data_IF_407499705821
#
_entry.id   IF_407499705821
#
_cell.length_a   1.000
_cell.length_b   1.000
_cell.length_c   1.000
_cell.angle_alpha   90.00
_cell.angle_beta   90.00
_cell.angle_gamma   90.00
#
_symmetry.space_group_name_H-M   'P 1'
#
loop_
_entity.id
_entity.type
_entity.pdbx_description
1 polymer ?
#
# COMPACT_ATOMS: atom_id res chain seq x y z
N UNK A 1 -4.23 -19.58 -9.47
CA UNK A 1 -4.46 -18.90 -8.33
C UNK A 1 -2.78 -18.45 -8.61
N UNK A 2 -2.11 -17.57 -8.88
CA UNK A 2 -0.89 -16.94 -8.63
C UNK A 2 -0.98 -15.87 -8.13
N UNK A 3 0.13 -15.92 -6.64
CA UNK A 3 0.21 -14.40 -6.25
C UNK A 3 2.11 -14.42 -6.05
N UNK A 4 2.18 -14.97 -6.77
CA UNK A 4 3.84 -15.08 -7.44
C UNK A 4 4.61 -13.75 -6.62
N UNK A 5 4.39 -12.94 -7.33
CA UNK A 5 4.63 -11.58 -6.82
C UNK A 5 5.09 -11.06 -5.36
N UNK A 6 3.51 -11.31 -5.02
CA UNK A 6 2.86 -10.93 -3.27
C UNK A 6 3.94 -12.02 -2.41
N UNK A 7 3.68 -13.85 -2.78
CA UNK A 7 4.44 -14.37 -1.81
C UNK A 7 5.88 -13.89 -2.16
N UNK A 8 6.69 -13.37 -2.98
CA UNK A 8 8.14 -13.55 -2.74
C UNK A 8 8.26 -12.40 -2.26
N UNK A 9 7.60 -11.11 -1.70
CA UNK A 9 7.86 -9.75 -0.67
C UNK A 9 7.21 -10.14 0.65
N UNK A 10 6.35 -11.02 0.21
CA UNK A 10 5.76 -10.83 1.53
C UNK A 10 5.97 -11.87 3.21
N UNK A 11 7.05 -12.67 3.13
CA UNK A 11 7.79 -13.38 4.29
C UNK A 11 8.28 -12.27 4.85
N UNK A 12 8.99 -11.24 3.74
CA UNK A 12 9.97 -10.14 4.77
C UNK A 12 8.72 -9.23 5.51
N UNK A 13 7.80 -9.27 5.78
CA UNK A 13 7.22 -8.99 6.34
C UNK A 13 6.55 -8.97 7.55
N UNK A 14 6.22 -8.41 8.65
CA UNK A 14 5.82 -8.73 9.92
C UNK A 14 4.74 -9.80 9.97
N UNK A 15 4.58 -10.86 10.83
CA UNK A 15 3.37 -11.48 10.63
C UNK A 15 2.09 -10.88 10.27
N UNK A 16 1.37 -10.00 11.61
CA UNK A 16 0.32 -9.23 11.22
C UNK A 16 0.33 -8.62 10.29
N UNK A 17 1.30 -7.93 9.77
CA UNK A 17 1.36 -7.10 8.26
C UNK A 17 1.15 -8.16 7.33
N UNK A 18 1.48 -9.08 7.33
CA UNK A 18 1.85 -9.84 6.47
C UNK A 18 0.92 -10.69 5.89
N UNK A 19 -0.52 -11.09 6.47
CA UNK A 19 -1.55 -11.69 6.77
C UNK A 19 -2.77 -10.28 6.21
N UNK A 20 -2.58 -9.48 6.85
CA UNK A 20 -3.37 -8.47 6.50
C UNK A 20 -3.07 -8.04 5.16
N UNK A 21 -2.01 -8.06 4.11
CA UNK A 21 -1.32 -7.50 3.00
C UNK A 21 -1.65 -8.81 1.65
N UNK A 22 -1.67 -9.76 2.38
CA UNK A 22 -1.89 -11.22 1.60
C UNK A 22 -3.37 -11.03 1.32
N UNK A 23 -4.24 -11.15 2.29
CA UNK A 23 -5.50 -11.43 2.53
C UNK A 23 -5.91 -10.53 1.75
N UNK A 24 -5.54 -8.96 1.78
CA UNK A 24 -6.23 -8.24 0.66
C UNK A 24 -6.05 -8.37 -0.85
N UNK A 25 -4.71 -8.77 -1.25
CA UNK A 25 -4.15 -9.32 -2.50
C UNK A 25 -5.24 -10.27 -3.09
N UNK A 26 -5.65 -11.53 -2.38
CA UNK A 26 -6.24 -12.37 -2.40
C UNK A 26 -7.47 -11.81 -2.68
N UNK A 27 -8.20 -11.08 -1.77
CA UNK A 27 -9.75 -10.20 -2.59
C UNK A 27 -9.55 -9.77 -3.59
N UNK A 28 -8.81 -9.06 -4.06
CA UNK A 28 -8.61 -8.32 -5.53
C UNK A 28 -8.69 -9.48 -6.38
N UNK A 29 -7.44 -10.35 -6.09
CA UNK A 29 -7.37 -11.15 -7.15
C UNK A 29 -8.89 -11.78 -7.71
N UNK A 30 -9.73 -12.74 -6.72
CA UNK A 30 -10.76 -13.36 -6.30
C UNK A 30 -11.58 -12.33 -7.10
N UNK A 31 -11.47 -10.84 -6.94
CA UNK A 31 -12.69 -9.95 -7.99
C UNK A 31 -11.98 -9.33 -9.36
N UNK A 32 -10.53 -10.11 -9.34
CA UNK A 32 -10.31 -9.74 -10.76
C UNK A 32 -10.87 -10.22 -12.30
N UNK A 33 -11.96 -10.63 -12.44
CA UNK A 33 -12.72 -11.01 -13.23
C UNK A 33 -13.41 -9.70 -13.75
N UNK A 34 -13.98 -9.50 -12.65
CA UNK A 34 -15.11 -7.97 -12.66
C UNK A 34 -14.26 -6.66 -12.92
N UNK A 35 -13.21 -6.68 -12.53
CA UNK A 35 -12.24 -6.14 -12.95
C UNK A 35 -11.71 -5.64 -14.37
N UNK A 36 -11.03 -6.95 -14.55
CA UNK A 36 -11.02 -6.96 -15.88
C UNK A 36 -11.74 -6.55 -17.11
N UNK A 37 -12.47 -6.71 -16.62
CA UNK A 37 -14.56 -7.02 -17.37
C UNK A 37 -14.99 -5.25 -17.49
N UNK A 38 -14.44 -4.65 -16.49
CA UNK A 38 -14.44 -3.56 -15.84
C UNK A 38 -13.88 -2.12 -17.14
N UNK A 39 -12.12 -2.61 -17.02
CA UNK A 39 -11.25 -2.26 -17.59
C UNK A 39 -11.16 -2.41 -19.20
N UNK A 40 -12.49 -3.52 -19.65
CA UNK A 40 -12.14 -3.99 -21.38
C UNK A 40 -10.68 -4.02 -21.56
N UNK A 41 -10.12 -4.70 -20.50
CA UNK A 41 -8.19 -5.62 -20.98
C UNK A 41 -8.48 -6.91 -20.97
N UNK A 42 -7.98 -7.26 -21.91
CA UNK A 42 -7.87 -8.92 -21.92
C UNK A 42 -7.14 -9.21 -20.22
N UNK A 43 -7.60 -10.51 -19.46
CA UNK A 43 -7.25 -11.15 -18.93
C UNK A 43 -6.11 -11.79 -19.25
N UNK A 44 -4.99 -11.87 -18.40
CA UNK A 44 -3.62 -12.31 -18.68
C UNK A 44 -3.27 -13.07 -17.29
N UNK A 45 -2.68 -14.14 -16.96
CA UNK A 45 -2.06 -14.61 -16.05
C UNK A 45 -1.08 -13.83 -14.95
N UNK A 46 -0.71 -13.55 -15.88
CA UNK A 46 0.66 -12.24 -15.72
C UNK A 46 0.37 -10.33 -14.95
N UNK A 47 -1.04 -10.57 -16.06
CA UNK A 47 -1.41 -9.06 -15.36
C UNK A 47 -2.17 -8.98 -13.84
N UNK A 48 -2.75 -10.19 -13.87
CA UNK A 48 -3.72 -10.26 -12.86
C UNK A 48 -2.91 -10.66 -11.49
N UNK A 49 -1.41 -11.00 -11.63
CA UNK A 49 -0.49 -11.17 -10.59
C UNK A 49 0.17 -10.23 -10.53
N UNK A 50 0.22 -9.15 -11.27
CA UNK A 50 0.81 -7.38 -11.66
C UNK A 50 -0.37 -6.76 -10.22
N UNK A 51 -1.74 -6.88 -10.92
CA UNK A 51 -2.98 -6.35 -9.98
C UNK A 51 -2.44 -7.04 -8.81
N UNK A 52 -2.95 -8.15 -7.99
CA UNK A 52 -2.49 -8.58 -6.95
C UNK A 52 -1.12 -8.01 -6.47
N UNK A 53 0.02 -7.55 -7.38
CA UNK A 53 0.83 -6.97 -6.53
C UNK A 53 0.73 -5.54 -5.99
N UNK A 54 0.05 -5.02 -6.69
CA UNK A 54 -0.44 -3.27 -6.74
C UNK A 54 -1.36 -3.28 -5.21
N UNK A 55 -2.09 -4.68 -5.55
CA UNK A 55 -3.43 -4.32 -4.40
C UNK A 55 -2.53 -4.80 -2.89
N UNK A 56 -1.73 -5.30 -2.92
CA UNK A 56 -0.49 -5.84 -1.90
C UNK A 56 0.03 -4.71 -1.29
N UNK A 57 0.85 -3.68 -2.44
CA UNK A 57 1.34 -2.81 -2.39
C UNK A 57 0.78 -1.76 -1.71
N UNK A 58 -0.73 -1.58 -2.11
CA UNK A 58 -1.48 -0.14 -1.55
C UNK A 58 -2.11 -0.43 -0.14
N UNK A 59 -2.44 -1.90 0.05
CA UNK A 59 -2.65 -2.35 1.62
C UNK A 59 -1.62 -1.79 2.88
N UNK A 60 -0.02 -2.32 1.89
CA UNK A 60 1.05 -1.90 2.68
C UNK A 60 1.41 -0.59 3.08
N UNK A 61 0.98 0.32 1.89
CA UNK A 61 0.69 2.24 2.24
C UNK A 61 -0.35 2.20 2.74
N UNK A 62 -1.13 1.86 2.87
CA UNK A 62 -2.37 2.23 3.33
C UNK A 62 -2.34 2.17 5.13
N UNK A 63 -1.58 0.93 5.65
CA UNK A 63 -1.21 0.69 6.77
C UNK A 63 -0.24 1.74 7.41
N UNK A 64 0.42 2.00 6.78
CA UNK A 64 1.39 3.18 6.77
C UNK A 64 1.15 4.30 7.37
N UNK A 65 0.55 5.10 6.38
CA UNK A 65 -0.06 6.14 5.61
C UNK A 65 -1.13 6.46 7.04
N UNK A 66 -1.88 5.41 7.50
CA UNK A 66 -3.17 5.51 8.28
C UNK A 66 -2.68 5.50 9.65
N UNK A 67 -1.83 5.30 9.92
CA UNK A 67 -0.86 4.76 10.87
C UNK A 67 0.03 6.41 11.63
N UNK A 68 0.26 6.65 10.25
CA UNK A 68 1.59 7.83 10.61
C UNK A 68 0.59 9.26 10.82
N UNK A 69 -0.47 9.00 9.79
CA UNK A 69 -1.54 10.42 9.74
C UNK A 69 -2.72 10.21 11.01
N UNK A 70 -3.00 9.01 11.76
CA UNK A 70 -3.84 9.33 13.03
C UNK A 70 -2.64 9.60 14.09
N UNK A 71 -1.35 9.49 14.21
CA UNK A 71 -1.07 9.66 15.60
C UNK A 71 -0.38 11.35 15.42
N UNK A 72 -0.32 12.00 13.84
CA UNK A 72 0.09 13.29 13.15
C UNK A 72 -1.14 13.87 14.09
N UNK A 73 -2.23 13.82 13.48
CA UNK A 73 -3.67 14.51 13.97
C UNK A 73 -3.99 14.22 15.16
N UNK A 74 -3.90 13.12 16.05
CA UNK A 74 -4.14 13.17 17.21
C UNK A 74 -2.89 14.07 18.23
N UNK A 75 -1.35 14.32 17.96
CA UNK A 75 -0.72 14.82 18.38
C UNK A 75 -1.29 16.60 18.26
N UNK A 76 -1.21 16.67 17.31
CA UNK A 76 -1.95 18.26 16.98
C UNK A 76 -2.84 18.35 17.07
N UNK A 77 -4.27 17.80 17.51
CA UNK A 77 -5.48 18.23 17.96
C UNK A 77 -5.02 18.30 19.84
N UNK A 78 -4.05 17.56 20.29
CA UNK A 78 -3.86 17.88 21.55
C UNK A 78 -3.18 19.37 21.94
N UNK A 79 -2.48 20.08 20.53
CA UNK A 79 -1.71 21.07 21.02
C UNK A 79 -0.48 20.78 21.99
N UNK A 80 0.20 21.86 22.42
CA UNK A 80 1.41 21.99 23.03
C UNK A 80 1.39 21.52 24.47
N UNK A 81 0.00 22.21 25.12
CA UNK A 81 -0.60 21.38 26.53
C UNK A 81 -0.37 19.82 27.22
N UNK A 82 -0.36 19.22 26.42
CA UNK A 82 -0.48 17.74 26.28
C UNK A 82 1.27 16.79 26.05
N UNK A 83 1.49 16.13 27.17
CA UNK A 83 2.34 15.05 27.54
C UNK A 83 2.73 14.09 26.24
N UNK A 84 1.61 14.00 25.20
CA UNK A 84 1.46 13.23 23.93
C UNK A 84 0.07 11.55 24.15
N UNK A 85 0.01 11.40 22.93
CA UNK A 85 -1.17 10.59 22.62
C UNK A 85 -0.68 8.63 23.37
N UNK A 86 -1.50 8.34 24.00
CA UNK A 86 -1.45 7.75 24.72
C UNK A 86 -1.53 5.84 23.42
N UNK A 87 -1.16 5.30 23.11
CA UNK A 87 -1.19 3.74 22.33
C UNK A 87 -0.99 2.56 22.87
N UNK A 88 -2.12 1.89 23.89
CA UNK A 88 -1.27 0.90 24.35
C UNK A 88 -0.38 1.63 25.81
N UNK A 89 0.83 1.17 25.88
CA UNK A 89 1.61 1.17 27.00
C UNK A 89 2.28 2.47 26.66
N UNK A 90 2.30 3.20 25.52
CA UNK A 90 3.64 4.03 24.74
C UNK A 90 2.96 4.95 24.57
N UNK A 91 3.77 6.24 24.86
CA UNK A 91 3.20 7.50 24.75
C UNK A 91 3.92 8.58 23.63
N UNK A 92 3.08 8.54 22.62
CA UNK A 92 3.67 9.11 21.18
C UNK A 92 3.50 10.95 21.81
N UNK A 93 4.54 11.54 21.17
CA UNK A 93 4.83 12.99 20.97
C UNK A 93 5.45 12.99 19.72
N UNK A 94 5.29 14.39 18.78
CA UNK A 94 5.74 14.35 17.53
C UNK A 94 7.48 14.55 18.06
N UNK A 95 8.16 14.70 19.02
CA UNK A 95 9.81 14.33 19.01
C UNK A 95 9.85 12.75 19.39
N UNK A 96 8.95 12.32 19.77
CA UNK A 96 9.28 10.50 20.13
C UNK A 96 9.69 10.01 18.93
N UNK A 97 10.99 9.01 19.15
CA UNK A 97 12.05 8.27 18.43
C UNK A 97 10.55 7.52 17.45
N UNK A 98 10.00 6.96 18.46
CA UNK A 98 8.75 6.12 17.37
C UNK A 98 7.92 7.12 16.23
N UNK A 99 7.80 7.84 16.77
CA UNK A 99 7.00 8.84 16.13
C UNK A 99 7.89 9.69 14.36
N UNK A 100 8.71 10.14 14.63
CA UNK A 100 9.67 10.47 13.88
C UNK A 100 10.34 8.63 12.53
N UNK A 101 10.60 7.71 13.23
CA UNK A 101 10.48 6.40 13.01
C UNK A 101 9.37 6.02 11.90
N UNK A 102 8.57 6.40 12.05
CA UNK A 102 6.69 5.83 11.08
C UNK A 102 6.74 6.96 10.36
N UNK A 103 7.17 8.48 10.73
CA UNK A 103 7.67 8.85 9.24
C UNK A 103 8.65 8.79 8.25
N UNK A 104 9.38 8.35 8.60
CA UNK A 104 11.19 8.24 8.12
C UNK A 104 10.68 7.00 6.86
N UNK A 105 9.83 5.85 7.60
CA UNK A 105 9.59 4.55 7.13
C UNK A 105 8.69 4.79 6.13
N UNK A 106 7.47 5.78 6.67
CA UNK A 106 6.59 6.51 5.28
C UNK A 106 6.91 6.85 4.08
N UNK A 107 7.95 7.83 4.73
CA UNK A 107 8.55 8.65 2.97
C UNK A 107 9.63 7.76 2.41
N UNK A 108 10.12 6.80 3.10
CA UNK A 108 11.34 6.00 2.25
C UNK A 108 10.27 4.85 1.62
N UNK A 109 9.19 4.49 1.88
CA UNK A 109 8.40 3.45 0.95
C UNK A 109 7.50 4.86 -0.14
N UNK A 110 7.35 5.58 0.02
CA UNK A 110 6.70 6.60 -0.97
C UNK A 110 7.95 6.97 -2.02
N UNK A 111 9.25 6.86 -1.75
CA UNK A 111 10.27 7.04 -2.43
C UNK A 111 10.44 6.15 -3.14
N UNK A 112 10.59 4.88 -2.52
CA UNK A 112 10.99 3.21 -3.72
C UNK A 112 9.57 3.22 -4.15
N UNK A 113 8.35 3.87 -3.83
CA UNK A 113 7.74 3.08 -4.97
C UNK A 113 7.30 4.46 -6.52
N UNK A 114 7.65 5.51 -5.66
CA UNK A 114 7.73 6.26 -6.98
C UNK A 114 9.52 5.76 -7.92
N UNK A 115 10.25 5.36 -7.28
CA UNK A 115 11.38 4.57 -8.14
C UNK A 115 10.53 3.96 -9.28
N UNK A 116 9.76 3.00 -8.45
CA UNK A 116 9.24 1.73 -9.21
C UNK A 116 8.02 1.77 -10.15
N UNK A 117 7.75 3.24 -10.27
CA UNK A 117 7.03 4.35 -11.44
C UNK A 117 5.49 4.23 -10.71
N UNK A 118 5.09 3.31 -9.35
CA UNK A 118 3.99 3.13 -8.13
C UNK A 118 3.74 4.56 -7.78
N UNK A 119 3.69 5.23 -8.28
CA UNK A 119 4.06 6.66 -7.28
C UNK A 119 2.36 6.53 -6.68
N UNK A 120 2.41 7.25 -5.80
CA UNK A 120 0.85 7.49 -4.49
C UNK A 120 -0.28 7.38 -5.35
N UNK A 121 -0.29 8.67 -6.33
CA UNK A 121 -1.44 9.11 -7.29
C UNK A 121 -2.17 7.78 -7.72
N UNK A 122 -1.25 6.83 -8.47
CA UNK A 122 -1.50 5.65 -9.44
C UNK A 122 -2.17 4.56 -8.25
N UNK A 123 -1.62 4.55 -7.08
CA UNK A 123 -2.26 4.00 -5.93
C UNK A 123 -3.69 4.47 -5.20
N UNK A 124 -4.03 5.70 -5.79
CA UNK A 124 -5.25 6.09 -5.25
C UNK A 124 -6.58 5.41 -6.46
N UNK A 125 -6.00 5.25 -7.41
CA UNK A 125 -7.39 5.45 -8.52
C UNK A 125 -7.99 4.04 -8.67
N UNK A 126 -9.01 4.04 -9.28
CA UNK A 126 -9.27 2.77 -9.70
C UNK A 126 -9.09 1.36 -9.77
N UNK A 127 -8.84 0.06 -9.41
CA UNK A 127 -8.01 -0.51 -10.10
C UNK A 127 -7.93 -0.70 -11.69
N UNK A 128 -9.55 -0.32 -12.26
CA UNK A 128 -9.74 -0.67 -13.75
C UNK A 128 -8.63 0.37 -14.23
N UNK A 129 -8.25 1.75 -14.01
CA UNK A 129 -7.17 2.65 -14.67
C UNK A 129 -5.79 1.79 -13.76
N UNK A 130 -5.67 1.77 -13.09
CA UNK A 130 -3.63 0.78 -12.91
C UNK A 130 -4.25 -0.42 -13.84
N UNK A 131 -4.73 -1.51 -14.15
CA UNK A 131 -4.93 -2.04 -15.23
C UNK A 131 -4.56 -1.39 -16.83
N UNK A 132 -5.32 -0.34 -17.26
CA UNK A 132 -5.04 0.26 -18.40
C UNK A 132 -3.16 0.73 -17.81
N UNK A 133 -2.79 1.52 -16.95
CA UNK A 133 -1.42 1.67 -16.91
C UNK A 133 -0.86 0.17 -16.96
N UNK A 134 -0.65 -0.58 -16.42
CA UNK A 134 -0.01 -1.94 -16.23
C UNK A 134 0.08 -2.37 -17.53
N UNK A 135 -0.83 -2.45 -18.15
CA UNK A 135 -1.29 -2.93 -19.64
C UNK A 135 -0.38 -2.21 -20.56
N UNK A 136 -0.32 -0.74 -21.02
CA UNK A 136 0.46 0.24 -21.32
C UNK A 136 1.66 0.17 -21.28
N UNK A 137 2.48 -0.30 -20.18
CA UNK A 137 3.93 -0.09 -20.07
C UNK A 137 4.25 -1.20 -20.40
N UNK A 138 3.31 -2.36 -20.97
CA UNK A 138 4.23 -3.36 -21.81
C UNK A 138 3.86 -3.14 -23.40
N UNK A 139 3.37 -1.89 -23.39
CA UNK A 139 3.20 -1.59 -24.98
C UNK A 139 4.77 -0.49 -24.84
N UNK A 140 6.10 -0.83 -25.08
CA UNK A 140 7.04 -0.07 -25.08
C UNK A 140 7.11 0.34 -26.79
N UNK A 141 6.46 -0.19 -28.01
CA UNK A 141 6.51 -0.09 -28.92
C UNK A 141 5.28 -0.69 -29.85
N UNK A 142 4.84 -0.02 -30.39
CA UNK A 142 3.79 0.80 -31.29
C UNK A 142 4.00 2.44 -31.92
#
# INVERSE_FOLDING_TARGET
MSLRYVNAFAPELPYTLREQVIDYARSVEAASQEIFKEAEVKLTDELRDQLALVAAVRKLHSICSSSYWLLYNSTRLLGNDVSGVRVGGTTFTPESVQFRQLGTLLRDLEVLLNDQGLNVELLRQPYPQILHFLANERRPDQ
#
